data_IF_624510318604
#
_entry.id   IF_624510318604
#
_cell.length_a   1.000
_cell.length_b   1.000
_cell.length_c   1.000
_cell.angle_alpha   90.00
_cell.angle_beta   90.00
_cell.angle_gamma   90.00
#
_symmetry.space_group_name_H-M   'P 1'
#
loop_
_entity.id
_entity.type
_entity.pdbx_description
1 polymer ?
#
# COMPACT_ATOMS: atom_id res chain seq x y z
N UNK A 1 10.54 12.79 20.02
CA UNK A 1 9.37 12.58 19.33
C UNK A 1 9.47 11.70 17.69
N UNK A 2 8.53 10.65 17.47
CA UNK A 2 8.50 10.27 16.47
C UNK A 2 8.45 11.10 15.06
N UNK A 3 9.39 11.01 14.35
CA UNK A 3 9.46 11.93 13.12
C UNK A 3 8.75 11.22 12.52
N UNK A 4 7.63 11.95 11.24
CA UNK A 4 6.76 11.74 10.33
C UNK A 4 7.33 11.31 9.44
N UNK A 5 6.02 10.14 9.08
CA UNK A 5 6.42 8.64 7.62
C UNK A 5 5.76 10.01 6.47
N UNK A 6 6.22 9.95 5.16
CA UNK A 6 5.77 10.46 4.04
C UNK A 6 5.50 9.40 3.10
N UNK A 7 4.22 9.32 2.83
CA UNK A 7 3.51 8.12 2.11
C UNK A 7 3.20 8.91 0.59
N UNK A 8 4.23 9.03 -0.66
CA UNK A 8 3.80 8.84 -1.42
C UNK A 8 2.96 7.79 -2.56
N UNK A 9 1.80 7.97 -3.15
CA UNK A 9 1.19 7.09 -3.59
C UNK A 9 -0.16 7.12 -4.22
N UNK A 10 -1.16 6.23 -4.68
CA UNK A 10 -2.16 5.97 -4.76
C UNK A 10 -3.66 6.68 -4.13
N UNK A 11 -4.38 7.38 -4.22
CA UNK A 11 -5.69 7.41 -3.82
C UNK A 11 -7.00 7.57 -4.55
N UNK A 12 -7.81 6.90 -4.18
CA UNK A 12 -8.90 6.71 -5.08
C UNK A 12 -9.77 6.25 -4.46
N UNK A 13 -10.97 6.14 -4.70
CA UNK A 13 -12.61 5.91 -4.22
C UNK A 13 -13.09 4.24 -4.97
N UNK A 14 -12.67 3.27 -4.21
CA UNK A 14 -13.24 1.88 -4.17
C UNK A 14 -15.10 1.83 -4.50
N UNK A 15 -15.57 1.50 -5.70
CA UNK A 15 -17.18 1.09 -6.05
C UNK A 15 -17.60 -0.30 -5.94
N UNK A 16 -17.57 -0.49 -5.05
CA UNK A 16 -17.76 -2.40 -5.49
C UNK A 16 -19.91 -2.10 -5.23
N UNK A 17 -20.28 -3.32 -6.61
CA UNK A 17 -21.73 -3.38 -6.80
C UNK A 17 -21.48 -5.00 -7.03
N UNK A 18 -22.51 -5.25 -6.17
CA UNK A 18 -22.82 -6.51 -5.98
C UNK A 18 -23.87 -6.74 -6.41
N UNK A 19 -24.40 -7.77 -7.33
CA UNK A 19 -25.63 -7.93 -7.81
C UNK A 19 -26.80 -8.87 -7.38
N UNK A 20 -27.89 -8.76 -7.02
CA UNK A 20 -28.66 -9.93 -5.96
C UNK A 20 -28.91 -10.70 -6.88
N UNK A 21 -28.42 -11.32 -8.24
CA UNK A 21 -28.30 -12.36 -8.99
C UNK A 21 -27.29 -12.27 -10.52
N UNK A 22 -27.12 -13.22 -10.72
CA UNK A 22 -25.59 -13.86 -11.74
C UNK A 22 -25.96 -12.46 -12.70
N UNK A 23 -25.23 -11.85 -13.18
CA UNK A 23 -24.83 -10.82 -14.06
C UNK A 23 -25.17 -11.10 -15.16
N UNK A 24 -26.27 -9.83 -15.56
CA UNK A 24 -26.80 -10.22 -17.26
C UNK A 24 -25.94 -8.87 -18.16
N UNK A 25 -25.39 -9.67 -19.04
CA UNK A 25 -24.91 -8.59 -19.78
C UNK A 25 -25.81 -7.74 -20.60
N UNK A 26 -25.73 -6.15 -20.80
CA UNK A 26 -26.63 -5.03 -22.01
C UNK A 26 -28.16 -5.26 -21.22
N UNK A 27 -28.46 -5.05 -19.82
CA UNK A 27 -29.47 -4.92 -18.48
C UNK A 27 -28.94 -4.22 -17.65
N UNK A 28 -30.05 -3.71 -16.77
CA UNK A 28 -29.53 -3.19 -15.62
C UNK A 28 -30.13 -4.54 -14.57
N UNK A 29 -28.78 -4.67 -13.50
CA UNK A 29 -28.73 -5.54 -12.55
C UNK A 29 -28.90 -5.13 -11.32
N UNK A 30 -30.39 -5.78 -10.36
CA UNK A 30 -30.74 -4.85 -9.41
C UNK A 30 -29.57 -5.40 -8.36
N UNK A 31 -29.30 -4.83 -7.06
CA UNK A 31 -28.34 -4.96 -6.76
C UNK A 31 -27.89 -4.07 -5.36
N UNK A 32 -26.99 -3.88 -4.41
CA UNK A 32 -26.44 -3.06 -4.06
C UNK A 32 -25.08 -2.32 -3.89
N UNK A 33 -24.52 -1.01 -3.72
CA UNK A 33 -23.49 -0.52 -4.07
C UNK A 33 -22.91 -0.22 -3.04
N UNK A 34 -21.59 -0.27 -2.61
CA UNK A 34 -20.51 0.43 -1.46
C UNK A 34 -19.85 1.25 -1.91
N UNK A 35 -19.62 2.56 -1.72
CA UNK A 35 -18.45 3.24 -1.94
C UNK A 35 -17.24 3.67 -0.88
N UNK A 36 -16.11 3.34 -0.84
CA UNK A 36 -15.28 3.15 0.36
C UNK A 36 -14.18 3.75 -0.08
N UNK A 37 -13.96 4.61 1.21
CA UNK A 37 -12.23 5.07 0.40
C UNK A 37 -11.28 4.33 0.13
N UNK A 38 -10.27 4.13 -0.82
CA UNK A 38 -9.46 3.23 -1.79
C UNK A 38 -7.68 3.82 -1.75
N UNK A 39 -6.75 2.92 -2.44
CA UNK A 39 -5.88 3.58 -2.84
C UNK A 39 -4.51 3.08 -1.82
N UNK A 40 -3.13 2.61 -2.38
CA UNK A 40 -3.00 2.17 -1.73
C UNK A 40 -2.00 2.89 -0.61
N UNK A 41 -1.59 3.76 -1.43
CA UNK A 41 -0.93 4.75 -0.56
C UNK A 41 -1.79 5.16 0.52
N UNK A 42 -2.57 5.74 -0.12
CA UNK A 42 -3.59 6.29 1.00
C UNK A 42 -4.30 5.17 2.18
N UNK A 43 -4.56 3.44 1.73
CA UNK A 43 -4.79 3.16 3.18
C UNK A 43 -3.25 2.52 3.96
N UNK A 44 -1.83 2.79 3.52
CA UNK A 44 -1.04 2.78 4.35
C UNK A 44 -1.09 3.80 5.37
N UNK A 45 -1.03 5.30 4.82
CA UNK A 45 -1.46 6.38 5.36
C UNK A 45 -2.06 6.35 6.58
N UNK A 46 -3.70 6.13 6.37
CA UNK A 46 -4.62 5.85 7.44
C UNK A 46 -3.98 5.04 8.47
N UNK A 47 -3.57 3.61 7.82
CA UNK A 47 -3.09 2.59 9.13
C UNK A 47 -2.42 2.79 9.81
N UNK A 48 -0.76 3.86 9.65
CA UNK A 48 0.42 4.39 10.21
C UNK A 48 -0.58 5.28 10.78
N UNK A 49 -1.51 6.53 10.52
CA UNK A 49 -2.15 7.16 12.00
C UNK A 49 -3.07 6.75 12.77
N UNK A 50 -3.54 5.65 12.30
CA UNK A 50 -4.26 4.42 13.55
C UNK A 50 -3.50 4.21 14.25
N UNK A 51 -2.08 4.08 14.04
CA UNK A 51 -1.34 3.25 15.15
C UNK A 51 -0.42 4.69 15.84
N UNK A 52 -0.86 5.48 15.30
CA UNK A 52 -0.10 6.79 16.60
C UNK A 52 0.76 7.19 15.61
N UNK A 53 1.45 6.93 14.19
CA UNK A 53 2.49 7.19 13.90
C UNK A 53 2.15 8.11 12.99
N UNK A 54 2.69 10.11 13.26
CA UNK A 54 2.60 10.77 12.18
C UNK A 54 2.63 10.56 10.74
N UNK A 55 1.53 11.29 10.35
CA UNK A 55 2.17 10.26 8.63
C UNK A 55 1.32 11.75 7.93
N UNK A 56 1.92 11.64 6.58
CA UNK A 56 1.47 12.55 5.54
C UNK A 56 1.53 11.82 4.37
N UNK A 57 0.22 12.23 3.19
CA UNK A 57 -0.03 11.74 2.66
C UNK A 57 0.26 12.84 1.65
N UNK A 58 1.33 12.07 0.14
CA UNK A 58 1.43 12.86 -1.11
C UNK A 58 0.82 12.22 -2.03
N UNK A 59 -0.47 12.51 -2.51
CA UNK A 59 -1.30 11.90 -3.57
C UNK A 59 -1.59 12.73 -4.73
N UNK A 60 -2.35 12.38 -5.80
CA UNK A 60 -3.67 13.19 -7.06
C UNK A 60 -4.82 12.59 -7.05
N UNK A 61 -5.56 13.96 -6.37
CA UNK A 61 -7.14 13.63 -6.48
C UNK A 61 -7.73 14.47 -7.44
N UNK A 62 -9.19 13.96 -8.27
CA UNK A 62 -9.77 15.38 -8.79
C UNK A 62 -10.46 16.28 -7.81
N UNK A 63 -10.67 17.44 -8.25
CA UNK A 63 -11.49 18.91 -7.68
C UNK A 63 -12.51 18.65 -7.77
N UNK A 64 -13.02 17.62 -7.20
CA UNK A 64 -15.10 16.71 -7.35
C UNK A 64 -15.19 16.39 -6.15
N UNK A 65 -16.80 15.87 -5.75
CA UNK A 65 -16.97 15.24 -4.30
C UNK A 65 -16.58 14.42 -4.17
N UNK A 66 -16.26 13.24 -4.47
CA UNK A 66 -15.60 12.30 -4.35
C UNK A 66 -13.84 12.24 -3.72
N UNK A 67 -13.28 13.50 -4.42
CA UNK A 67 -12.24 13.84 -3.77
C UNK A 67 -12.20 14.52 -2.74
N UNK A 68 -13.39 15.49 -2.38
CA UNK A 68 -13.85 16.13 -1.11
C UNK A 68 -13.56 14.79 0.13
N UNK A 69 -14.85 14.05 -0.45
CA UNK A 69 -15.05 13.12 0.70
C UNK A 69 -13.79 11.86 1.25
N UNK A 70 -12.96 11.69 0.21
CA UNK A 70 -12.08 10.97 0.58
C UNK A 70 -11.04 11.95 1.43
N UNK A 71 -10.80 13.22 0.85
CA UNK A 71 -9.54 13.76 1.56
C UNK A 71 -10.50 13.84 3.23
N UNK A 72 -11.33 14.50 3.43
CA UNK A 72 -12.25 14.41 4.28
C UNK A 72 -12.34 13.07 5.31
N UNK A 73 -12.64 11.98 4.91
CA UNK A 73 -12.51 10.79 5.82
C UNK A 73 -10.70 10.23 6.14
N UNK A 74 -9.86 10.67 5.31
CA UNK A 74 -8.67 10.06 5.59
C UNK A 74 -7.79 11.36 6.28
N UNK A 75 -7.99 12.78 6.20
CA UNK A 75 -7.98 13.73 7.34
C UNK A 75 -8.60 13.13 8.72
N UNK A 76 -9.79 12.89 8.98
CA UNK A 76 -10.34 12.59 10.06
C UNK A 76 -9.57 11.21 11.19
N UNK A 77 -8.97 10.59 10.36
CA UNK A 77 -8.50 9.09 10.57
C UNK A 77 -6.86 9.91 11.53
N UNK A 78 -6.26 11.30 11.24
CA UNK A 78 -5.13 11.95 11.59
C UNK A 78 -4.04 11.97 10.73
N UNK A 79 -4.59 11.89 9.02
CA UNK A 79 -3.49 11.70 8.16
C UNK A 79 -3.00 13.45 7.73
N UNK A 80 -1.93 13.69 7.83
CA UNK A 80 -1.48 15.30 7.40
C UNK A 80 -1.92 15.10 5.50
N UNK A 81 -3.00 15.55 4.87
CA UNK A 81 -3.40 16.69 3.84
C UNK A 81 -3.04 17.10 3.10
N UNK A 82 -1.79 18.26 3.49
CA UNK A 82 -1.15 19.06 2.69
C UNK A 82 -0.06 18.46 1.59
N UNK A 83 0.18 17.65 1.29
CA UNK A 83 0.90 16.92 0.42
C UNK A 83 -0.02 16.48 -0.81
N UNK A 84 -1.49 16.44 -0.58
CA UNK A 84 -2.60 16.17 -1.76
C UNK A 84 -2.50 16.91 -2.66
N UNK A 85 -2.79 16.76 -3.86
CA UNK A 85 -2.78 17.51 -5.16
C UNK A 85 -3.95 17.79 -5.41
N UNK A 86 -4.72 18.57 -6.06
CA UNK A 86 -6.36 18.71 -6.51
C UNK A 86 -5.62 19.12 -8.04
N UNK A 87 -6.26 17.88 -9.19
CA UNK A 87 -6.45 18.64 -10.31
C UNK A 87 -7.37 18.64 -10.84
N UNK A 88 -7.85 19.75 -11.73
CA UNK A 88 -9.45 20.35 -11.70
C UNK A 88 -9.93 19.43 -13.26
N UNK A 89 -9.09 19.30 -13.61
CA UNK A 89 -8.94 18.81 -14.80
C UNK A 89 -9.18 16.98 -15.01
N UNK A 90 -9.17 16.31 -14.33
CA UNK A 90 -9.54 14.95 -13.85
C UNK A 90 -10.23 14.51 -12.97
N UNK A 91 -11.25 13.84 -12.69
CA UNK A 91 -11.96 13.33 -12.04
C UNK A 91 -11.10 12.43 -10.52
N UNK A 92 -11.55 12.41 -9.76
CA UNK A 92 -10.37 11.81 -8.27
C UNK A 92 -10.96 10.08 -8.88
N UNK A 93 -10.01 9.11 -8.70
CA UNK A 93 -9.43 7.70 -9.46
C UNK A 93 -10.41 6.73 -8.90
N UNK A 94 -11.17 6.33 -9.51
CA UNK A 94 -12.11 5.12 -9.18
C UNK A 94 -11.95 3.59 -9.34
N UNK A 95 -11.94 2.40 -8.63
CA UNK A 95 -12.21 1.29 -8.77
C UNK A 95 -13.08 1.26 -8.48
N UNK A 96 -14.24 0.34 -9.85
CA UNK A 96 -15.33 0.55 -10.24
C UNK A 96 -15.44 -1.36 -10.62
N UNK A 97 -16.22 -2.02 -9.35
CA UNK A 97 -16.15 -3.33 -9.45
C UNK A 97 -17.73 -4.21 -9.54
N UNK A 98 -18.06 -4.81 -10.07
CA UNK A 98 -19.00 -5.59 -9.98
C UNK A 98 -19.51 -6.85 -10.13
N UNK A 99 -19.71 -7.30 -8.81
CA UNK A 99 -19.73 -8.65 -8.43
C UNK A 99 -20.53 -9.38 -8.55
N UNK A 100 -20.59 -10.81 -8.41
CA UNK A 100 -21.89 -11.66 -8.50
C UNK A 100 -22.77 -11.70 -6.98
N UNK A 101 -23.84 -12.67 -6.31
CA UNK A 101 -24.15 -12.78 -5.21
C UNK A 101 -23.30 -13.06 -4.62
N UNK A 102 -22.20 -14.62 -5.16
CA UNK A 102 -21.33 -14.99 -3.97
C UNK A 102 -19.79 -14.10 -3.97
N UNK A 103 -19.75 -12.96 -4.43
CA UNK A 103 -19.00 -12.20 -4.17
C UNK A 103 -17.48 -11.82 -5.19
N UNK A 104 -17.99 -13.05 -6.27
CA UNK A 104 -16.94 -13.74 -7.46
C UNK A 104 -17.43 -11.85 -8.36
N UNK A 105 -15.70 -11.68 -8.87
CA UNK A 105 -15.81 -10.28 -9.72
C UNK A 105 -16.13 -10.88 -11.23
N UNK A 106 -17.64 -10.12 -11.74
CA UNK A 106 -17.85 -10.16 -12.93
C UNK A 106 -17.18 -9.09 -14.16
N UNK A 107 -16.83 -8.02 -13.68
CA UNK A 107 -16.08 -7.18 -14.35
C UNK A 107 -15.57 -5.79 -13.49
N UNK A 108 -14.16 -5.24 -13.45
CA UNK A 108 -14.14 -4.28 -12.92
C UNK A 108 -13.39 -3.03 -14.03
N UNK A 109 -13.82 -1.57 -13.91
CA UNK A 109 -13.29 -0.66 -14.43
C UNK A 109 -12.02 0.22 -13.33
N UNK A 110 -10.97 0.56 -13.93
CA UNK A 110 -9.85 1.20 -13.38
C UNK A 110 -9.58 2.82 -14.06
N UNK A 111 -10.31 3.69 -13.60
CA UNK A 111 -9.91 4.77 -13.44
C UNK A 111 -8.83 5.46 -12.12
N UNK A 112 -7.83 5.98 -13.22
CA UNK A 112 -6.28 5.89 -11.84
C UNK A 112 -5.75 7.09 -12.49
N UNK A 113 -6.34 8.00 -13.99
CA UNK A 113 -6.02 9.33 -14.18
C UNK A 113 -5.21 10.28 -13.36
N UNK A 114 -5.88 10.35 -12.42
CA UNK A 114 -5.47 11.34 -11.34
C UNK A 114 -4.23 10.66 -10.53
N UNK A 115 -4.26 9.55 -10.28
CA UNK A 115 -3.21 9.20 -9.58
C UNK A 115 -1.85 9.13 -10.63
N UNK A 116 -2.24 8.33 -11.80
CA UNK A 116 -1.34 9.09 -13.08
C UNK A 116 -0.07 10.18 -13.53
N UNK A 117 -1.42 11.21 -13.08
CA UNK A 117 -1.24 12.58 -13.12
C UNK A 117 -0.15 13.46 -12.12
N UNK A 118 0.25 12.02 -10.83
CA UNK A 118 0.99 13.08 -10.34
C UNK A 118 2.60 12.88 -10.67
N UNK A 119 2.93 14.05 -11.36
CA UNK A 119 4.12 14.44 -11.91
C UNK A 119 5.16 14.34 -11.11
N UNK A 120 6.97 14.20 -11.25
CA UNK A 120 7.69 14.59 -10.73
C UNK A 120 7.94 16.47 -9.61
N UNK A 121 7.59 17.01 -10.58
CA UNK A 121 7.32 18.64 -9.89
C UNK A 121 6.36 18.44 -9.16
N UNK A 122 4.94 17.86 -8.93
CA UNK A 122 4.59 17.71 -7.47
C UNK A 122 4.98 17.48 -6.44
N UNK A 123 6.26 16.60 -6.58
CA UNK A 123 7.37 16.52 -5.43
C UNK A 123 8.35 17.40 -4.81
N UNK A 124 8.31 18.68 -3.94
CA UNK A 124 9.40 19.87 -4.24
C UNK A 124 10.28 19.24 -3.14
N UNK A 125 12.03 19.87 -3.52
CA UNK A 125 12.85 19.22 -2.81
C UNK A 125 12.94 19.31 -1.49
N UNK A 126 12.63 19.92 -0.64
CA UNK A 126 12.33 19.94 0.66
C UNK A 126 11.18 18.61 1.42
N UNK A 127 10.61 18.04 0.54
CA UNK A 127 9.31 16.74 1.16
C UNK A 127 9.49 16.49 2.11
N UNK A 128 10.89 15.80 1.98
CA UNK A 128 11.63 14.80 2.96
C UNK A 128 12.46 15.79 4.40
N UNK A 129 12.02 16.79 4.27
CA UNK A 129 12.94 17.66 5.35
C UNK A 129 12.99 17.07 6.87
N UNK A 130 11.65 16.68 7.16
CA UNK A 130 11.64 16.26 8.48
C UNK A 130 11.21 14.34 8.84
N UNK A 131 11.19 14.05 7.31
CA UNK A 131 10.96 12.84 7.47
C UNK A 131 11.65 11.68 7.76
N UNK A 132 11.05 10.97 8.61
CA UNK A 132 11.43 9.58 9.46
C UNK A 132 12.04 8.47 8.04
N UNK A 133 11.14 8.33 8.02
CA UNK A 133 10.83 7.54 6.41
C UNK A 133 10.18 8.01 5.53
N UNK A 134 10.56 7.42 3.85
CA UNK A 134 9.53 7.65 2.61
C UNK A 134 8.78 6.12 2.48
N UNK A 135 7.68 5.90 2.23
CA UNK A 135 6.75 5.04 1.97
C UNK A 135 6.24 5.34 0.14
N UNK A 136 6.42 4.48 -0.72
CA UNK A 136 6.60 5.08 -1.91
C UNK A 136 5.76 3.43 -2.79
N UNK A 137 4.18 3.53 -3.07
CA UNK A 137 3.76 2.64 -4.04
C UNK A 137 3.71 2.68 -5.26
N UNK A 138 3.77 1.60 -5.89
CA UNK A 138 4.24 1.26 -7.46
C UNK A 138 3.16 1.55 -8.08
N UNK A 139 1.60 2.28 -7.82
CA UNK A 139 0.95 2.90 -8.32
C UNK A 139 1.37 4.15 -9.48
N UNK A 140 2.35 4.74 -9.00
CA UNK A 140 3.05 6.33 -9.44
C UNK A 140 3.54 5.85 -11.27
N UNK A 141 3.73 6.71 -11.28
CA UNK A 141 4.48 6.69 -12.70
C UNK A 141 6.32 6.35 -12.36
N UNK A 142 6.60 5.56 -13.39
CA UNK A 142 8.16 5.68 -13.24
C UNK A 142 8.93 7.00 -12.85
N UNK A 143 8.52 7.92 -13.76
CA UNK A 143 9.54 8.70 -13.22
C UNK A 143 9.10 9.64 -11.68
N UNK A 144 8.20 9.70 -11.08
CA UNK A 144 7.29 9.78 -10.18
C UNK A 144 8.24 9.21 -9.06
N UNK A 145 7.99 8.35 -8.74
CA UNK A 145 8.56 7.01 -8.13
C UNK A 145 10.34 7.52 -7.99
N UNK A 146 10.84 7.28 -9.64
CA UNK A 146 12.83 7.69 -9.34
C UNK A 146 12.62 9.43 -9.07
N UNK A 147 11.93 10.03 -8.79
CA UNK A 147 11.95 11.30 -7.97
C UNK A 147 12.31 11.50 -7.00
N UNK A 148 11.10 10.49 -6.17
CA UNK A 148 10.92 10.21 -4.56
C UNK A 148 12.03 9.55 -4.11
N UNK A 149 12.52 8.93 -4.60
CA UNK A 149 13.62 8.06 -4.45
C UNK A 149 15.24 8.83 -4.10
N UNK A 150 15.17 9.87 -5.61
CA UNK A 150 16.66 10.36 -5.75
C UNK A 150 16.39 11.73 -4.42
N UNK A 151 14.86 11.99 -4.07
CA UNK A 151 14.82 12.94 -3.02
C UNK A 151 15.05 12.18 -1.74
N UNK A 152 14.64 11.22 -1.28
CA UNK A 152 14.92 10.14 -0.04
C UNK A 152 16.74 9.80 -0.15
N UNK A 153 17.63 9.65 -0.94
CA UNK A 153 18.61 9.40 -1.30
C UNK A 153 19.46 10.61 -0.83
N UNK A 154 19.21 12.00 -1.14
CA UNK A 154 19.84 13.33 -0.91
C UNK A 154 19.50 13.89 0.22
N UNK A 155 18.02 13.47 1.17
CA UNK A 155 17.86 13.39 2.43
C UNK A 155 18.14 12.59 3.65
N UNK A 156 18.90 11.57 2.82
CA UNK A 156 19.15 10.54 3.39
C UNK A 156 18.10 9.12 4.77
N UNK A 157 17.05 9.48 4.07
CA UNK A 157 15.45 9.00 4.67
C UNK A 157 15.39 7.81 3.95
N UNK A 158 15.37 6.50 5.31
CA UNK A 158 15.03 5.30 3.95
C UNK A 158 13.55 5.20 3.81
N UNK A 159 14.18 4.34 2.55
CA UNK A 159 12.67 4.17 1.64
C UNK A 159 12.19 2.52 1.72
N UNK A 160 10.79 2.47 1.84
CA UNK A 160 10.36 1.74 1.69
C UNK A 160 9.27 1.31 0.02
N UNK A 161 9.52 0.51 -0.34
CA UNK A 161 8.56 -0.02 -1.57
C UNK A 161 7.52 -1.12 -1.84
N UNK A 162 6.27 -0.55 -2.24
CA UNK A 162 5.25 -1.43 -2.01
C UNK A 162 4.67 -1.42 -3.20
N UNK A 163 5.55 -2.97 -4.04
CA UNK A 163 4.97 -3.16 -5.76
C UNK A 163 3.71 -3.23 -6.22
N UNK A 164 2.34 -3.25 -5.36
CA UNK A 164 0.85 -3.29 -5.50
C UNK A 164 0.18 -4.35 -6.30
N UNK A 165 1.15 -4.69 -7.49
CA UNK A 165 0.63 -5.68 -8.47
C UNK A 165 1.55 -6.00 -9.74
N UNK A 166 1.53 -6.93 -10.02
CA UNK A 166 2.52 -7.65 -11.06
C UNK A 166 2.83 -7.07 -12.47
N UNK A 167 1.63 -6.07 -12.62
CA UNK A 167 2.36 -4.89 -14.15
C UNK A 167 2.78 -3.63 -13.27
N UNK A 168 2.58 -3.44 -11.82
CA UNK A 168 2.97 -2.70 -11.06
C UNK A 168 4.78 -3.01 -10.79
N UNK A 169 4.78 -3.47 -10.39
CA UNK A 169 6.23 -4.50 -10.12
C UNK A 169 7.45 -4.72 -11.33
N UNK A 170 6.49 -5.15 -12.35
CA UNK A 170 7.15 -5.06 -13.41
C UNK A 170 7.95 -3.49 -14.19
N UNK A 171 7.03 -2.64 -13.76
CA UNK A 171 7.36 -1.51 -13.94
C UNK A 171 8.40 -0.57 -13.17
N UNK A 172 8.37 -1.09 -12.28
CA UNK A 172 9.82 -1.04 -11.10
C UNK A 172 11.08 -1.43 -11.43
N UNK A 173 11.02 -2.05 -12.03
CA UNK A 173 12.64 -3.07 -12.67
C UNK A 173 13.62 -1.84 -12.89
N UNK A 174 13.32 -0.93 -13.52
CA UNK A 174 14.35 0.14 -14.02
C UNK A 174 15.24 1.07 -12.99
N UNK A 175 14.53 0.68 -11.92
CA UNK A 175 14.85 1.39 -11.22
C UNK A 175 15.02 0.54 -9.72
N UNK A 176 15.46 -0.65 -9.73
CA UNK A 176 16.49 -1.65 -8.96
C UNK A 176 17.96 -0.84 -9.30
N UNK A 177 18.41 -0.93 -7.96
CA UNK A 177 20.11 -0.36 -7.87
C UNK A 177 20.10 0.36 -7.13
N UNK A 178 18.64 1.08 -6.85
CA UNK A 178 18.77 2.36 -5.99
C UNK A 178 18.40 1.67 -4.42
N UNK A 179 19.38 2.19 -3.34
CA UNK A 179 19.27 1.64 -2.04
C UNK A 179 17.88 2.02 -1.84
N UNK A 180 17.43 1.02 -1.46
CA UNK A 180 15.78 0.94 -0.04
C UNK A 180 16.42 0.64 1.02
N UNK A 181 15.24 0.80 1.78
CA UNK A 181 15.03 0.15 3.30
C UNK A 181 14.65 -1.57 3.33
N UNK A 182 13.53 -1.03 2.46
CA UNK A 182 12.42 -2.18 2.12
C UNK A 182 11.71 -2.45 0.91
N UNK A 183 11.69 -3.25 0.45
CA UNK A 183 10.75 -3.40 -0.58
C UNK A 183 9.92 -4.84 -0.14
N UNK A 184 8.39 -4.96 -0.38
CA UNK A 184 7.46 -6.11 -0.23
C UNK A 184 6.84 -6.20 -0.44
N UNK A 185 7.08 -7.30 -2.23
CA UNK A 185 6.11 -8.42 -2.70
C UNK A 185 5.26 -9.05 -2.14
N UNK A 186 4.58 -9.61 -3.21
CA UNK A 186 4.18 -11.00 -2.90
C UNK A 186 4.54 -11.69 -3.88
N UNK A 187 4.71 -13.29 -3.83
CA UNK A 187 5.45 -13.90 -4.78
C UNK A 187 5.29 -13.56 -5.90
N UNK A 188 4.21 -12.83 -6.64
CA UNK A 188 4.15 -13.33 -7.85
C UNK A 188 4.67 -11.50 -8.34
N UNK A 189 4.55 -10.83 -7.50
CA UNK A 189 4.82 -9.78 -7.54
C UNK A 189 6.62 -9.59 -7.66
N UNK A 190 7.58 -10.65 -7.00
CA UNK A 190 8.53 -10.96 -6.71
C UNK A 190 9.31 -11.68 -8.10
N UNK A 191 8.56 -12.56 -8.62
CA UNK A 191 8.64 -12.88 -10.04
C UNK A 191 8.82 -11.67 -11.27
N UNK A 192 7.74 -11.08 -11.15
CA UNK A 192 8.00 -9.90 -11.76
C UNK A 192 9.11 -8.64 -11.85
N UNK A 193 9.35 -8.62 -10.75
CA UNK A 193 10.66 -7.62 -10.34
C UNK A 193 11.85 -8.31 -10.78
N UNK A 194 11.99 -9.94 -10.76
CA UNK A 194 13.41 -10.39 -10.55
C UNK A 194 13.42 -11.35 -12.10
N UNK A 195 12.52 -11.83 -12.66
CA UNK A 195 12.35 -12.44 -14.02
C UNK A 195 11.53 -13.67 -13.16
N UNK A 196 11.61 -14.73 -13.99
CA UNK A 196 10.63 -16.02 -14.15
C UNK A 196 11.60 -17.36 -13.48
N UNK A 197 13.38 -17.10 -13.80
CA UNK A 197 13.64 -18.15 -13.84
C UNK A 197 14.90 -17.97 -12.47
N UNK A 198 14.65 -19.38 -11.79
CA UNK A 198 15.36 -19.36 -10.17
C UNK A 198 14.40 -19.65 -8.90
N UNK A 199 14.66 -19.72 -8.09
CA UNK A 199 14.27 -20.12 -6.43
C UNK A 199 13.65 -18.89 -6.00
N UNK A 200 12.80 -18.95 -5.22
CA UNK A 200 12.32 -18.09 -4.08
C UNK A 200 13.59 -17.15 -3.59
N UNK A 201 14.62 -18.16 -2.89
CA UNK A 201 15.40 -17.68 -2.17
C UNK A 201 16.66 -17.01 -3.50
N UNK A 202 16.60 -17.26 -4.60
CA UNK A 202 17.78 -16.67 -5.46
C UNK A 202 17.27 -15.21 -5.85
N UNK A 203 15.40 -15.27 -6.21
CA UNK A 203 15.12 -14.02 -6.58
C UNK A 203 15.30 -12.65 -5.23
N UNK A 204 15.29 -13.73 -4.01
CA UNK A 204 15.25 -12.27 -2.83
C UNK A 204 16.42 -12.35 -2.92
N UNK A 205 17.67 -12.95 -2.88
CA UNK A 205 19.41 -12.57 -3.46
C UNK A 205 19.33 -11.50 -5.03
N UNK A 206 18.79 -11.50 -5.83
CA UNK A 206 18.60 -10.84 -6.23
C UNK A 206 18.38 -9.12 -5.90
N UNK A 207 17.50 -9.13 -5.40
CA UNK A 207 16.76 -8.06 -5.25
C UNK A 207 17.61 -7.14 -3.84
N UNK A 208 18.59 -8.21 -3.39
CA UNK A 208 19.54 -7.63 -2.09
C UNK A 208 20.56 -7.06 -2.65
N UNK A 209 20.80 -7.71 -4.27
CA UNK A 209 22.47 -7.37 -4.87
C UNK A 209 21.41 -5.99 -5.85
N UNK A 210 20.17 -5.97 -5.82
CA UNK A 210 20.02 -4.71 -6.45
C UNK A 210 19.78 -3.49 -5.35
N UNK A 211 20.35 -3.70 -4.54
CA UNK A 211 20.00 -2.79 -3.42
C UNK A 211 18.81 -2.96 -1.86
N UNK A 212 18.53 -3.47 -2.11
CA UNK A 212 17.28 -3.90 -0.84
C UNK A 212 18.08 -4.35 0.35
N UNK A 213 18.01 -3.55 0.87
CA UNK A 213 18.23 -4.08 2.51
C UNK A 213 17.51 -4.83 3.02
N UNK A 214 15.96 -4.63 3.39
CA UNK A 214 15.38 -5.77 3.77
C UNK A 214 14.21 -6.47 2.40
N UNK A 215 14.31 -7.17 2.48
CA UNK A 215 13.45 -7.93 1.24
C UNK A 215 12.42 -8.61 2.17
N UNK A 216 10.81 -8.54 2.13
CA UNK A 216 9.76 -9.23 2.80
C UNK A 216 8.63 -9.51 2.09
N UNK A 217 8.85 -10.77 1.27
CA UNK A 217 7.96 -11.79 0.46
C UNK A 217 6.69 -12.63 1.04
N UNK A 218 5.55 -11.84 0.89
CA UNK A 218 4.15 -12.44 1.25
C UNK A 218 4.18 -13.35 0.53
N UNK A 219 3.67 -14.45 1.10
CA UNK A 219 3.05 -15.77 0.55
C UNK A 219 1.54 -15.80 0.76
N UNK A 220 0.75 -14.73 1.35
CA UNK A 220 -0.60 -15.14 1.83
C UNK A 220 -0.89 -16.23 3.22
N UNK A 221 -1.70 -16.95 2.71
CA UNK A 221 -1.69 -17.99 3.80
C UNK A 221 -0.50 -18.85 4.42
N UNK A 222 0.25 -18.98 3.94
CA UNK A 222 1.85 -19.56 3.68
C UNK A 222 2.42 -18.49 4.63
N UNK A 223 2.20 -17.21 4.75
CA UNK A 223 3.10 -16.15 5.92
C UNK A 223 3.93 -15.41 5.09
N UNK A 224 4.51 -15.27 5.14
CA UNK A 224 5.90 -14.44 4.60
C UNK A 224 7.55 -15.21 4.95
N UNK A 225 8.32 -14.66 4.49
CA UNK A 225 9.86 -14.56 4.06
C UNK A 225 10.16 -13.26 4.39
N UNK A 226 11.19 -13.00 5.44
CA UNK A 226 11.71 -11.81 5.71
C UNK A 226 13.03 -12.07 5.54
N UNK A 227 13.69 -11.39 4.28
CA UNK A 227 15.30 -11.48 4.65
C UNK A 227 15.95 -10.36 4.80
N UNK A 228 16.94 -10.04 5.55
CA UNK A 228 17.83 -8.76 5.74
C UNK A 228 19.20 -9.13 6.43
N UNK A 229 20.10 -8.44 6.52
CA UNK A 229 21.49 -9.04 7.59
C UNK A 229 21.46 -9.76 8.51
N UNK A 230 20.78 -9.72 9.38
CA UNK A 230 20.59 -11.13 10.23
C UNK A 230 19.88 -12.49 9.62
N UNK A 231 19.78 -12.36 8.15
CA UNK A 231 19.75 -13.71 7.79
C UNK A 231 18.03 -13.71 7.33
N UNK A 232 17.39 -15.22 7.26
CA UNK A 232 16.18 -15.14 6.58
C UNK A 232 15.16 -15.70 7.42
N UNK A 233 14.19 -15.16 7.65
CA UNK A 233 13.33 -15.75 9.05
C UNK A 233 11.70 -16.32 8.16
N UNK A 234 11.05 -17.44 8.00
CA UNK A 234 10.04 -17.69 8.03
C UNK A 234 9.13 -17.09 8.84
N UNK A 235 7.57 -16.27 8.71
CA UNK A 235 6.90 -16.04 9.62
C UNK A 235 5.47 -17.01 9.27
N UNK A 236 4.77 -17.12 9.71
CA UNK A 236 3.59 -18.03 9.89
C UNK A 236 2.19 -17.16 9.65
N UNK A 237 1.15 -17.18 8.87
CA UNK A 237 0.27 -16.47 8.71
C UNK A 237 -0.39 -16.34 10.14
N UNK A 238 -1.31 -15.23 10.64
CA UNK A 238 -2.05 -15.25 12.17
C UNK A 238 -3.41 -16.03 10.95
N UNK A 239 -3.85 -16.86 12.09
CA UNK A 239 -5.26 -17.13 11.12
C UNK A 239 -6.35 -15.91 11.98
N UNK A 240 -7.30 -16.05 11.07
CA UNK A 240 -8.65 -15.14 11.27
C UNK A 240 -9.61 -15.42 10.37
N UNK A 241 -11.35 -15.48 11.15
CA UNK A 241 -12.10 -15.48 9.88
C UNK A 241 -12.30 -14.32 9.05
N UNK A 242 -11.98 -14.80 8.27
CA UNK A 242 -11.71 -13.88 6.35
C UNK A 242 -13.30 -13.70 6.40
N UNK A 243 -12.97 -11.78 6.49
CA UNK A 243 -14.11 -11.50 5.59
C UNK A 243 -14.23 -10.58 4.31
N UNK A 244 -13.31 -9.90 4.06
CA UNK A 244 -12.96 -9.33 2.88
C UNK A 244 -11.16 -9.30 3.04
N UNK A 245 -10.33 -9.35 2.17
CA UNK A 245 -8.77 -9.35 2.30
C UNK A 245 -8.50 -8.04 1.49
N UNK A 246 -9.30 -7.08 1.02
CA UNK A 246 -8.51 -5.71 0.56
C UNK A 246 -8.22 -5.42 1.64
N UNK A 247 -6.80 -4.58 1.39
CA UNK A 247 -5.96 -3.75 2.48
C UNK A 247 -5.37 -4.15 3.14
N UNK A 248 -5.34 -6.30 3.49
CA UNK A 248 -4.94 -6.67 3.87
C UNK A 248 -3.14 -6.11 3.98
N UNK A 249 -2.78 -6.24 2.85
CA UNK A 249 -1.41 -5.94 2.35
C UNK A 249 -0.70 -4.63 3.10
N UNK A 250 -1.82 -3.78 2.56
CA UNK A 250 -1.66 -2.39 3.23
C UNK A 250 -0.80 -2.07 4.92
N UNK A 251 -2.07 -2.73 5.13
CA UNK A 251 -2.31 -2.92 6.91
C UNK A 251 -1.09 -3.87 7.30
N UNK A 252 -0.38 -4.59 6.88
CA UNK A 252 0.71 -5.43 7.23
C UNK A 252 2.12 -4.57 6.68
N UNK A 253 2.23 -3.83 5.51
CA UNK A 253 3.17 -3.02 5.41
C UNK A 253 3.22 -1.72 6.41
N UNK A 254 1.71 -1.37 6.90
CA UNK A 254 2.27 0.48 7.19
C UNK A 254 2.37 -0.22 8.91
N UNK A 255 1.45 -1.06 9.70
CA UNK A 255 2.57 -1.77 10.70
C UNK A 255 3.70 -2.30 10.74
N UNK A 256 4.35 -2.86 9.93
CA UNK A 256 5.81 -3.24 9.51
C UNK A 256 6.58 -1.80 9.86
N UNK A 257 6.36 -0.92 9.12
CA UNK A 257 7.10 0.26 9.28
C UNK A 257 6.84 1.55 10.43
N UNK A 258 5.50 0.77 11.25
CA UNK A 258 5.33 1.54 12.17
C UNK A 258 6.09 1.02 13.69
N UNK A 259 6.26 -0.22 13.43
CA UNK A 259 7.07 -1.03 14.15
C UNK A 259 8.49 -1.03 14.44
N UNK A 260 9.10 -0.63 13.24
CA UNK A 260 10.30 -0.25 12.56
C UNK A 260 10.68 0.98 13.17
N UNK A 261 9.72 2.11 13.07
CA UNK A 261 10.14 3.14 13.74
C UNK A 261 10.22 3.23 15.03
N UNK A 262 9.30 2.38 15.43
CA UNK A 262 9.22 2.24 17.36
C UNK A 262 10.44 1.51 17.54
N UNK A 263 11.96 1.28 16.76
CA UNK A 263 12.99 0.80 17.48
C UNK A 263 12.64 -1.09 17.83
N UNK A 264 11.85 -1.39 16.53
CA UNK A 264 11.41 -3.26 16.43
C UNK A 264 12.48 -3.58 15.57
N UNK A 265 12.86 -5.31 15.84
CA UNK A 265 13.96 -5.91 14.52
C UNK A 265 12.74 -6.54 13.58
N UNK A 266 13.94 -6.48 12.61
CA UNK A 266 12.80 -6.51 11.65
C UNK A 266 11.61 -7.87 12.16
N UNK A 267 12.15 -8.93 12.41
CA UNK A 267 11.10 -10.11 12.40
C UNK A 267 9.87 -9.82 12.95
N UNK A 268 10.46 -8.69 14.59
CA UNK A 268 9.02 -8.79 15.04
C UNK A 268 8.50 -7.30 14.76
N UNK A 269 9.20 -6.27 13.79
CA UNK A 269 8.12 -5.62 12.76
C UNK A 269 7.17 -6.59 11.84
N UNK A 270 7.72 -7.91 11.09
CA UNK A 270 6.72 -8.13 10.39
C UNK A 270 5.91 -9.31 10.90
N UNK A 271 5.89 -9.90 12.33
CA UNK A 271 4.98 -10.48 13.09
C UNK A 271 3.93 -9.24 13.25
N UNK A 272 4.11 -8.12 13.77
CA UNK A 272 3.45 -6.63 13.96
C UNK A 272 2.12 -6.51 12.63
N UNK A 273 3.06 -6.90 11.78
CA UNK A 273 2.40 -6.50 10.59
C UNK A 273 1.47 -7.84 10.06
N UNK A 274 1.55 -9.21 10.08
CA UNK A 274 0.93 -9.68 10.15
C UNK A 274 -0.55 -10.38 10.96
N UNK A 275 0.10 -9.48 12.32
CA UNK A 275 -0.96 -9.32 13.38
C UNK A 275 -2.45 -8.08 12.87
N UNK A 276 -1.80 -6.91 12.03
CA UNK A 276 -2.53 -6.09 11.67
C UNK A 276 -3.20 -6.64 10.65
N UNK A 277 -2.34 -7.46 9.66
CA UNK A 277 -3.03 -7.89 8.56
C UNK A 277 -4.01 -8.81 9.14
N UNK A 278 -4.33 -10.01 9.98
CA UNK A 278 -5.37 -10.59 10.31
C UNK A 278 -6.67 -9.89 11.09
N UNK A 279 -6.25 -8.51 11.75
CA UNK A 279 -7.54 -7.72 11.94
C UNK A 279 -7.95 -7.26 10.60
N UNK A 280 -7.44 -6.42 9.53
CA UNK A 280 -8.01 -6.36 8.62
C UNK A 280 -8.96 -7.44 8.14
N UNK A 281 -8.39 -8.06 7.43
CA UNK A 281 -8.73 -9.33 6.85
C UNK A 281 -10.39 -9.52 7.69
N UNK A 282 -10.43 -9.96 8.82
CA UNK A 282 -12.05 -10.00 10.35
C UNK A 282 -12.77 -8.84 9.85
N UNK A 283 -12.51 -7.92 9.14
CA UNK A 283 -13.10 -6.63 8.90
C UNK A 283 -13.81 -6.70 7.42
N UNK A 284 -14.81 -5.77 7.68
CA UNK A 284 -15.62 -5.57 5.93
C UNK A 284 -14.86 -4.33 5.69
N UNK A 285 -13.90 -3.25 6.70
CA UNK A 285 -13.34 -2.05 5.63
C UNK A 285 -11.82 -2.60 5.76
N UNK A 286 -11.19 -1.58 4.39
CA UNK A 286 -10.27 -1.87 3.66
C UNK A 286 -9.37 -1.34 4.73
N UNK A 287 -9.45 -0.35 5.75
CA UNK A 287 -8.46 -0.11 6.67
C UNK A 287 -9.66 -0.26 8.13
N UNK A 288 -9.11 -0.95 9.04
CA UNK A 288 -10.19 -1.14 10.42
C UNK A 288 -9.89 0.01 11.13
N UNK A 289 -11.59 0.62 10.82
CA UNK A 289 -11.59 1.91 11.64
C UNK A 289 -11.16 2.11 13.39
N UNK A 290 -11.12 0.86 13.81
CA UNK A 290 -10.42 0.68 15.13
C UNK A 290 -9.36 0.16 15.58
N UNK A 291 -8.52 0.12 14.69
CA UNK A 291 -7.32 -0.13 14.50
C UNK A 291 -6.24 0.35 15.42
N UNK A 292 -5.74 -0.16 16.31
CA UNK A 292 -5.09 0.63 17.18
C UNK A 292 -3.79 -0.26 17.78
N UNK A 293 -2.55 0.26 17.86
CA UNK A 293 -1.31 0.11 18.51
C UNK A 293 -1.66 -1.35 19.18
N UNK A 294 -2.65 -0.33 20.45
CA UNK A 294 -2.88 -1.50 22.01
C UNK A 294 -3.28 -2.96 21.09
N UNK A 295 -4.19 -3.00 20.05
CA UNK A 295 -4.89 -4.20 19.57
C UNK A 295 -4.15 -4.91 18.62
N UNK A 296 -3.15 -4.43 17.44
CA UNK A 296 -2.63 -5.19 17.32
C UNK A 296 -0.92 -5.92 17.69
N UNK A 297 -1.21 -4.87 18.79
CA UNK A 297 -0.08 -5.98 20.08
C UNK A 297 -0.60 -6.99 21.07
N UNK A 298 -2.10 -6.82 21.25
CA UNK A 298 -2.95 -8.20 21.49
C UNK A 298 -2.64 -9.37 21.38
N UNK A 299 -2.49 -9.54 19.72
CA UNK A 299 -2.26 -10.53 18.70
C UNK A 299 -1.10 -10.89 18.81
N UNK A 300 0.27 -10.76 19.58
CA UNK A 300 1.55 -11.35 19.48
C UNK A 300 1.81 -11.86 20.95
#
# INVERSE_FOLDING_TARGET
MISEVVVVGGANVDVKARSAAAPLAGTSNPGSTRITPGGVGRNIAETLARLGTPTRLVAAVGDDALGDQLLTDTAAAGVDMTGVHRLPALATGTYTAVLSPEGELAVAVADMAATDALAPEHLPDDLLADAALLVVDGNLAAATIGRALDLAAAATVPVVVEPVSVPKAARLRPLLGRPVRAITPNHDELVALTGEDGTLDERIDRLHQAGAELVWVRLGLDGSVLSGPDGRTRLASIRADVVDVTGAGDAMLAAFCHALLGGATPAHAAAYGHAAAALTVASDHTVRPDLTDRLVGSLL
#
